data_IF_952742414924
#
_entry.id   IF_952742414924
#
_cell.length_a   1.000
_cell.length_b   1.000
_cell.length_c   1.000
_cell.angle_alpha   90.00
_cell.angle_beta   90.00
_cell.angle_gamma   90.00
#
_symmetry.space_group_name_H-M   'P 1'
#
loop_
_entity.id
_entity.type
_entity.pdbx_description
1 polymer ?
#
# COMPACT_ATOMS: atom_id res chain seq x y z
N UNK A 1 -11.51 -14.86 51.96
CA UNK A 1 -12.55 -15.92 52.33
C UNK A 1 -14.15 -15.90 51.61
N UNK A 2 -14.58 -17.13 51.22
CA UNK A 2 -15.45 -17.52 51.50
C UNK A 2 -16.28 -16.90 50.35
N UNK A 3 -16.85 -17.84 48.93
CA UNK A 3 -17.27 -18.93 48.72
C UNK A 3 -19.00 -18.74 48.94
N UNK A 4 -19.39 -18.96 47.88
CA UNK A 4 -21.37 -19.69 48.48
C UNK A 4 -21.56 -19.47 46.51
N UNK A 5 -22.35 -20.35 45.98
CA UNK A 5 -22.52 -21.75 45.52
C UNK A 5 -23.51 -21.72 44.56
N UNK A 6 -23.26 -22.82 43.95
CA UNK A 6 -24.48 -23.11 42.80
C UNK A 6 -25.37 -23.92 43.57
N UNK A 7 -26.63 -24.06 42.90
CA UNK A 7 -27.96 -24.92 42.89
C UNK A 7 -28.49 -25.82 41.82
N UNK A 8 -27.94 -27.17 41.57
CA UNK A 8 -28.79 -27.75 40.53
C UNK A 8 -29.53 -28.66 41.20
N UNK A 9 -30.50 -28.98 40.75
CA UNK A 9 -31.46 -30.50 40.44
C UNK A 9 -31.92 -31.08 42.13
N UNK A 10 -33.56 -31.20 41.79
CA UNK A 10 -34.01 -32.90 41.99
C UNK A 10 -35.48 -32.93 42.08
N UNK A 11 -35.98 -33.40 41.99
CA UNK A 11 -37.15 -34.47 42.19
C UNK A 11 -38.05 -35.06 41.29
N UNK A 12 -38.28 -35.93 41.06
CA UNK A 12 -39.48 -37.09 40.27
C UNK A 12 -39.84 -38.53 41.43
N UNK A 13 -40.80 -38.72 41.05
CA UNK A 13 -41.47 -39.49 41.83
C UNK A 13 -42.90 -39.45 42.86
N UNK A 14 -44.25 -39.97 42.29
CA UNK A 14 -44.79 -40.52 43.15
C UNK A 14 -46.13 -40.52 41.48
N UNK A 15 -46.87 -41.78 41.51
CA UNK A 15 -47.17 -42.91 42.59
C UNK A 15 -48.08 -43.64 41.80
N UNK A 16 -48.50 -44.68 42.70
CA UNK A 16 -49.14 -46.19 42.41
C UNK A 16 -50.33 -46.28 41.75
N UNK A 17 -50.56 -47.68 41.02
CA UNK A 17 -51.17 -48.67 41.05
C UNK A 17 -53.20 -48.58 40.89
N UNK A 18 -52.99 -48.81 39.80
CA UNK A 18 -54.81 -49.74 39.82
C UNK A 18 -54.63 -50.48 39.06
N UNK A 19 -55.30 -51.57 39.10
CA UNK A 19 -55.45 -53.10 38.78
C UNK A 19 -56.89 -53.26 38.29
N UNK A 20 -56.85 -54.01 37.09
CA UNK A 20 -58.40 -54.71 36.36
C UNK A 20 -58.26 -55.22 35.38
N UNK A 21 -58.92 -56.49 35.87
CA UNK A 21 -58.75 -57.63 34.46
C UNK A 21 -59.23 -57.82 33.33
N UNK A 22 -58.37 -57.93 32.00
CA UNK A 22 -59.19 -58.16 31.21
C UNK A 22 -59.31 -59.26 30.69
N UNK A 23 -59.84 -60.28 29.30
CA UNK A 23 -59.51 -61.75 29.15
C UNK A 23 -58.39 -61.39 27.77
N UNK A 24 -58.11 -63.00 27.96
CA UNK A 24 -57.13 -63.45 26.99
C UNK A 24 -57.20 -63.86 25.41
N UNK A 25 -56.62 -63.36 24.92
CA UNK A 25 -56.49 -62.73 23.55
C UNK A 25 -55.97 -64.03 22.59
N UNK A 26 -56.09 -64.73 21.55
CA UNK A 26 -55.93 -65.52 20.72
C UNK A 26 -54.58 -65.02 19.31
N UNK A 27 -53.81 -65.50 19.17
CA UNK A 27 -52.80 -65.18 18.41
C UNK A 27 -52.60 -64.81 17.68
N UNK A 28 -51.63 -63.29 17.66
CA UNK A 28 -51.54 -63.08 16.65
C UNK A 28 -50.19 -63.50 15.63
N UNK A 29 -49.96 -63.86 14.35
CA UNK A 29 -48.74 -64.14 13.63
C UNK A 29 -47.27 -63.28 13.47
N UNK A 30 -46.43 -63.33 14.03
CA UNK A 30 -45.07 -62.94 14.60
C UNK A 30 -44.85 -62.78 12.84
N UNK A 31 -44.65 -61.40 12.37
CA UNK A 31 -44.07 -60.82 11.41
C UNK A 31 -42.76 -60.44 11.74
N UNK A 32 -41.73 -60.95 10.65
CA UNK A 32 -40.65 -61.31 10.97
C UNK A 32 -40.15 -59.42 10.74
N UNK A 33 -39.17 -59.01 11.84
CA UNK A 33 -39.12 -57.52 11.70
C UNK A 33 -37.97 -57.54 10.12
N UNK A 34 -38.97 -56.22 9.06
CA UNK A 34 -38.13 -55.81 8.44
C UNK A 34 -37.26 -54.78 9.21
N UNK A 35 -35.48 -55.65 8.68
CA UNK A 35 -34.50 -54.53 8.84
C UNK A 35 -34.40 -53.58 7.77
N UNK A 36 -33.84 -52.50 8.55
CA UNK A 36 -34.01 -51.06 7.74
C UNK A 36 -32.99 -51.37 6.87
N UNK A 37 -32.87 -51.44 5.35
CA UNK A 37 -31.80 -51.30 4.82
C UNK A 37 -31.48 -49.90 4.79
N UNK A 38 -30.51 -49.09 5.69
CA UNK A 38 -29.73 -47.70 5.65
C UNK A 38 -28.96 -47.27 4.07
N UNK A 39 -30.00 -47.34 3.30
CA UNK A 39 -29.76 -46.47 1.97
C UNK A 39 -28.29 -45.32 2.12
N UNK A 40 -27.54 -45.79 2.58
CA UNK A 40 -25.74 -45.05 2.97
C UNK A 40 -25.86 -44.25 1.69
N UNK A 41 -26.36 -42.58 1.48
CA UNK A 41 -26.46 -41.64 0.87
C UNK A 41 -25.28 -42.26 0.05
N UNK A 42 -24.96 -42.14 -1.06
CA UNK A 42 -23.80 -41.89 -1.93
C UNK A 42 -22.84 -40.80 -1.53
N UNK A 43 -21.87 -41.10 -1.02
CA UNK A 43 -20.92 -39.40 -0.77
C UNK A 43 -20.58 -39.21 -1.86
N UNK A 44 -20.60 -37.67 -2.25
CA UNK A 44 -20.59 -37.17 -3.10
C UNK A 44 -18.83 -36.71 -3.28
N UNK A 45 -18.50 -37.45 -4.68
CA UNK A 45 -16.71 -37.13 -4.56
C UNK A 45 -16.38 -35.57 -4.10
N UNK A 46 -15.34 -35.54 -3.31
CA UNK A 46 -14.51 -34.34 -3.00
C UNK A 46 -14.67 -33.24 -3.62
N UNK A 47 -15.55 -32.25 -4.10
CA UNK A 47 -15.16 -30.93 -5.17
C UNK A 47 -13.84 -30.96 -5.37
N UNK A 48 -13.02 -30.86 -6.80
CA UNK A 48 -11.72 -31.30 -7.26
C UNK A 48 -11.20 -29.93 -6.21
N UNK A 49 -9.87 -29.64 -5.40
CA UNK A 49 -9.36 -28.41 -4.87
C UNK A 49 -9.16 -27.74 -5.92
N UNK A 50 -9.28 -26.48 -5.85
CA UNK A 50 -9.27 -25.31 -6.83
C UNK A 50 -7.92 -25.02 -6.64
N UNK A 51 -6.67 -25.08 -7.75
CA UNK A 51 -5.79 -24.48 -7.80
C UNK A 51 -5.37 -23.06 -8.79
N UNK A 52 -4.55 -22.30 -8.20
CA UNK A 52 -4.20 -21.56 -9.04
C UNK A 52 -2.78 -21.49 -9.97
N UNK A 53 -2.51 -20.71 -11.01
CA UNK A 53 -1.15 -20.73 -11.80
C UNK A 53 -0.12 -20.93 -10.81
N UNK A 54 0.80 -21.40 -11.30
CA UNK A 54 2.07 -21.95 -10.31
C UNK A 54 3.17 -20.10 -10.16
N UNK A 55 2.65 -20.28 -9.16
CA UNK A 55 3.40 -18.70 -8.60
C UNK A 55 2.63 -17.17 -8.84
N UNK A 56 1.70 -17.36 -8.83
CA UNK A 56 0.72 -16.78 -8.81
C UNK A 56 0.14 -15.85 -7.41
N UNK A 57 0.01 -14.68 -7.12
CA UNK A 57 -0.84 -14.61 -5.89
C UNK A 57 -1.87 -14.27 -5.97
N UNK A 58 -2.21 -15.56 -4.70
CA UNK A 58 -3.79 -15.68 -4.55
C UNK A 58 -4.27 -15.07 -3.69
N UNK A 59 -5.28 -13.92 -4.03
CA UNK A 59 -6.19 -13.28 -3.35
C UNK A 59 -7.40 -14.26 -2.64
N UNK A 60 -7.41 -14.25 -1.13
CA UNK A 60 -8.23 -15.11 -0.71
C UNK A 60 -9.66 -14.10 -0.33
N UNK A 61 -10.57 -14.69 -0.20
CA UNK A 61 -11.66 -14.26 0.64
C UNK A 61 -11.47 -14.08 2.26
N UNK A 62 -11.50 -13.05 2.85
CA UNK A 62 -11.84 -13.10 4.39
C UNK A 62 -13.00 -12.09 5.01
N UNK A 63 -13.34 -12.76 5.78
CA UNK A 63 -14.72 -12.01 6.51
C UNK A 63 -14.64 -11.41 6.74
N UNK A 64 -13.77 -10.19 7.20
CA UNK A 64 -13.11 -9.10 7.72
C UNK A 64 -12.20 -8.01 7.19
N UNK A 65 -11.90 -6.69 6.67
CA UNK A 65 -11.35 -6.86 6.49
C UNK A 65 -9.76 -6.27 7.53
N UNK A 66 -8.80 -6.50 7.03
CA UNK A 66 -7.48 -6.04 8.27
C UNK A 66 -7.27 -4.55 8.88
N UNK A 67 -7.03 -4.74 9.79
CA UNK A 67 -6.56 -3.61 10.52
C UNK A 67 -5.35 -2.81 9.49
N UNK A 68 -5.52 -1.80 9.09
CA UNK A 68 -4.02 -1.05 8.48
C UNK A 68 -3.13 -0.62 9.36
N UNK A 69 -2.45 -0.84 10.01
CA UNK A 69 -1.17 -0.43 10.97
C UNK A 69 0.49 -0.65 11.28
N UNK A 70 0.56 -1.60 9.79
CA UNK A 70 1.59 -2.29 10.01
C UNK A 70 2.23 -3.41 10.94
N UNK A 71 0.99 -3.95 11.26
CA UNK A 71 1.58 -5.69 11.59
C UNK A 71 0.67 -6.77 11.77
N UNK A 72 1.42 -7.42 10.87
CA UNK A 72 0.94 -8.66 10.11
C UNK A 72 0.53 -8.88 11.31
N UNK A 73 -0.50 -9.53 12.12
CA UNK A 73 -1.36 -9.97 12.93
C UNK A 73 -2.41 -10.15 12.98
N UNK A 74 -3.25 -9.78 12.08
CA UNK A 74 -4.78 -10.03 11.68
C UNK A 74 -4.91 -11.46 11.33
N UNK A 75 -6.00 -12.03 12.11
CA UNK A 75 -5.99 -13.27 11.52
C UNK A 75 -6.72 -13.39 9.76
N UNK A 76 -6.93 -12.07 9.43
CA UNK A 76 -7.45 -12.52 8.34
C UNK A 76 -6.36 -13.02 6.84
N UNK A 77 -5.09 -12.43 7.67
CA UNK A 77 -3.62 -13.16 6.79
C UNK A 77 -3.43 -14.62 6.93
N UNK A 78 -3.79 -15.32 7.70
CA UNK A 78 -4.04 -16.26 8.09
C UNK A 78 -4.02 -17.89 7.31
N UNK A 79 -4.49 -17.33 6.23
CA UNK A 79 -4.82 -18.05 4.98
C UNK A 79 -4.49 -17.91 3.93
N UNK A 80 -4.04 -16.56 3.58
CA UNK A 80 -3.37 -15.86 2.72
C UNK A 80 -1.60 -16.49 2.28
N UNK A 81 -1.73 -17.50 1.63
CA UNK A 81 -0.23 -17.90 0.45
C UNK A 81 0.82 -16.45 0.55
N UNK A 82 1.97 -16.69 0.71
CA UNK A 82 3.01 -15.59 0.58
C UNK A 82 3.62 -15.71 -0.94
N UNK A 83 3.44 -15.16 -1.17
CA UNK A 83 4.73 -15.01 -2.52
C UNK A 83 5.90 -14.30 -2.46
N UNK A 84 6.77 -14.67 -3.20
CA UNK A 84 8.51 -13.89 -3.06
C UNK A 84 9.16 -13.52 -4.47
N UNK A 85 8.84 -11.91 -4.46
CA UNK A 85 9.43 -11.24 -5.60
C UNK A 85 10.61 -10.79 -5.74
N UNK A 86 11.96 -11.31 -5.94
CA UNK A 86 13.19 -10.37 -6.07
C UNK A 86 12.94 -9.21 -7.10
N UNK A 87 13.61 -8.03 -6.46
CA UNK A 87 13.66 -7.02 -6.97
C UNK A 87 15.34 -6.64 -6.91
N UNK A 88 16.01 -6.07 -8.22
CA UNK A 88 17.16 -6.27 -8.42
C UNK A 88 17.22 -4.49 -8.93
N UNK A 89 18.61 -4.70 -8.96
CA UNK A 89 19.31 -3.48 -9.97
C UNK A 89 18.71 -2.11 -9.07
N UNK A 90 18.44 -1.67 -7.84
CA UNK A 90 18.62 -0.52 -7.38
C UNK A 90 20.18 0.43 -7.07
N UNK A 91 19.44 1.92 -6.43
CA UNK A 91 21.14 2.34 -6.55
C UNK A 91 22.13 1.67 -5.50
N UNK A 92 23.45 1.83 -5.92
CA UNK A 92 24.63 0.93 -5.33
C UNK A 92 24.68 -1.07 -5.15
N UNK A 93 23.69 -0.63 -6.22
CA UNK A 93 23.01 -2.44 -6.26
C UNK A 93 22.16 -3.05 -5.43
N UNK A 94 21.72 -2.06 -4.68
CA UNK A 94 20.16 -2.98 -3.73
C UNK A 94 19.75 -3.47 -4.09
N UNK A 95 19.32 -4.59 -3.70
CA UNK A 95 18.25 -5.48 -4.58
C UNK A 95 17.97 -6.74 -2.96
N UNK A 96 16.08 -7.10 -2.91
CA UNK A 96 16.37 -7.29 -2.17
C UNK A 96 14.45 -8.38 -2.31
N UNK A 97 13.98 -9.13 -0.87
CA UNK A 97 13.04 -9.71 -1.96
C UNK A 97 11.84 -9.25 -1.62
N UNK A 98 10.24 -8.81 -1.88
CA UNK A 98 9.04 -8.58 -1.55
C UNK A 98 8.70 -9.82 -1.46
N UNK A 99 7.89 -9.92 0.28
CA UNK A 99 6.97 -10.83 0.72
C UNK A 99 5.56 -10.24 0.38
N UNK A 100 4.53 -10.99 -0.21
CA UNK A 100 3.19 -10.52 -0.65
C UNK A 100 2.23 -11.00 -0.74
N UNK A 101 1.60 -11.16 0.09
CA UNK A 101 0.06 -11.79 0.39
C UNK A 101 -1.14 -10.82 -0.16
N UNK A 102 -2.34 -11.02 -0.45
CA UNK A 102 -3.59 -11.06 -0.86
C UNK A 102 -4.16 -11.40 -0.17
N UNK A 103 -5.89 -10.55 0.51
CA UNK A 103 -7.05 -11.23 0.49
C UNK A 103 -7.79 -10.21 -0.13
N UNK A 104 -9.13 -10.77 -0.29
CA UNK A 104 -10.28 -9.60 -0.16
C UNK A 104 -11.54 -9.61 0.41
N UNK A 105 -12.32 -8.45 0.71
CA UNK A 105 -13.37 -8.60 1.00
C UNK A 105 -14.85 -8.38 -0.05
N UNK A 106 -15.81 -8.63 0.26
CA UNK A 106 -17.34 -8.85 -0.94
C UNK A 106 -17.09 -7.35 -2.01
N UNK A 107 -15.80 -6.04 -1.39
CA UNK A 107 -15.89 -5.01 -2.31
C UNK A 107 -14.82 -4.37 -1.80
N UNK A 108 -13.89 -5.23 -1.92
CA UNK A 108 -12.14 -4.66 -1.20
C UNK A 108 -11.29 -5.16 -1.16
N UNK A 109 -9.99 -5.19 -1.94
CA UNK A 109 -8.71 -6.26 -2.02
C UNK A 109 -7.32 -5.43 -0.93
N UNK A 110 -7.22 -6.11 -0.36
CA UNK A 110 -6.02 -5.98 0.43
C UNK A 110 -5.07 -6.85 -0.02
N UNK A 111 -3.25 -5.97 0.53
CA UNK A 111 -2.26 -6.42 0.39
C UNK A 111 -1.16 -6.40 1.57
N UNK A 112 -0.99 -7.50 1.70
CA UNK A 112 0.48 -6.86 2.79
C UNK A 112 1.56 -7.51 2.33
N UNK A 113 2.67 -6.15 2.21
CA UNK A 113 3.89 -6.00 1.89
C UNK A 113 4.78 -5.90 2.71
N UNK A 114 5.69 -6.98 2.37
CA UNK A 114 7.38 -6.07 3.53
C UNK A 114 8.37 -6.78 2.79
N UNK A 115 9.39 -6.10 3.10
CA UNK A 115 10.67 -6.20 2.11
C UNK A 115 11.90 -5.84 3.22
N UNK A 116 13.20 -6.21 3.26
CA UNK A 116 14.18 -5.60 3.79
C UNK A 116 14.40 -4.54 3.47
N UNK A 117 14.80 -3.68 4.01
CA UNK A 117 15.25 -2.45 4.04
C UNK A 117 16.53 -1.79 5.14
N UNK A 118 17.74 -1.63 4.52
CA UNK A 118 18.78 -1.52 5.57
C UNK A 118 18.75 -0.52 6.27
N UNK A 119 18.20 0.59 6.10
CA UNK A 119 17.97 2.19 6.46
C UNK A 119 16.45 2.55 6.65
N UNK A 120 16.04 3.16 8.16
CA UNK A 120 14.77 3.72 7.79
C UNK A 120 14.87 5.08 7.05
N UNK A 121 14.99 5.29 5.92
CA UNK A 121 14.46 6.93 5.23
C UNK A 121 13.75 8.07 5.70
N UNK A 122 13.72 8.26 6.37
CA UNK A 122 13.39 9.48 6.77
C UNK A 122 13.83 11.06 6.52
N UNK A 123 14.89 11.34 6.47
CA UNK A 123 15.80 12.28 6.24
C UNK A 123 15.51 13.13 4.76
N UNK A 124 14.06 13.47 4.40
CA UNK A 124 14.41 14.05 3.26
C UNK A 124 14.58 15.44 3.19
N UNK A 125 15.68 15.71 2.08
CA UNK A 125 16.51 17.14 2.08
C UNK A 125 15.87 18.47 2.75
N UNK A 126 16.06 18.29 4.69
CA UNK A 126 15.46 18.69 5.28
C UNK A 126 16.02 20.58 5.10
N UNK A 127 15.81 21.78 5.73
CA UNK A 127 16.63 22.86 6.19
C UNK A 127 17.04 22.93 7.02
N UNK A 128 18.54 23.28 6.81
CA UNK A 128 19.28 23.54 8.20
C UNK A 128 19.91 25.23 8.11
N UNK A 129 20.00 25.55 9.37
CA UNK A 129 20.34 27.11 9.34
C UNK A 129 21.65 26.82 9.39
N UNK A 130 22.56 27.92 8.94
CA UNK A 130 24.00 28.23 8.25
C UNK A 130 24.59 29.03 9.10
N UNK A 131 25.88 29.09 9.55
CA UNK A 131 27.00 29.99 10.23
C UNK A 131 26.48 31.36 9.94
N UNK A 132 26.10 31.48 8.72
CA UNK A 132 26.14 33.17 8.41
C UNK A 132 24.42 33.43 8.48
N UNK A 133 23.90 32.79 8.97
CA UNK A 133 22.51 33.07 9.69
C UNK A 133 21.60 32.37 8.35
N UNK A 134 21.60 31.65 7.27
CA UNK A 134 21.19 31.92 5.63
C UNK A 134 20.74 30.70 6.24
N UNK A 135 19.89 30.26 5.12
CA UNK A 135 18.90 28.52 5.23
C UNK A 135 19.69 27.68 3.68
N UNK A 136 19.91 26.63 3.82
CA UNK A 136 19.71 25.41 2.76
C UNK A 136 19.28 24.28 3.37
N UNK A 137 18.56 23.83 2.13
CA UNK A 137 17.84 22.38 1.85
C UNK A 137 19.56 21.31 2.19
N UNK A 138 19.87 21.21 2.90
CA UNK A 138 20.37 19.38 2.78
C UNK A 138 20.42 18.61 1.21
N UNK A 139 21.71 18.34 0.61
CA UNK A 139 21.12 17.97 -0.60
C UNK A 139 22.72 16.84 -0.73
N UNK A 140 22.01 15.69 -1.61
CA UNK A 140 22.83 14.62 -1.88
C UNK A 140 24.14 15.49 -2.53
N UNK A 141 25.12 14.98 -2.05
CA UNK A 141 26.72 16.05 -3.33
C UNK A 141 26.78 15.60 -4.71
N UNK A 142 26.17 13.93 -4.84
CA UNK A 142 26.07 13.11 -5.94
C UNK A 142 24.69 13.43 -7.01
N UNK A 143 23.96 14.23 -6.47
CA UNK A 143 22.51 14.17 -7.49
C UNK A 143 22.40 15.31 -8.30
N UNK A 144 22.71 14.60 -9.27
CA UNK A 144 23.12 14.85 -10.66
C UNK A 144 21.88 15.41 -11.78
N UNK A 145 20.78 16.01 -10.78
CA UNK A 145 19.50 16.69 -11.56
C UNK A 145 18.38 15.68 -11.09
N UNK A 146 18.08 15.13 -10.00
CA UNK A 146 16.69 14.32 -9.80
C UNK A 146 16.96 13.31 -9.41
N UNK A 147 18.63 12.85 -9.16
CA UNK A 147 18.92 11.32 -8.40
C UNK A 147 19.37 11.31 -7.52
N UNK A 148 18.83 11.95 -6.42
CA UNK A 148 19.32 12.03 -4.66
C UNK A 148 18.90 10.53 -4.61
N UNK A 149 20.12 10.29 -4.07
CA UNK A 149 19.93 8.80 -3.36
C UNK A 149 21.21 8.74 -1.73
N UNK A 150 20.67 9.88 -1.08
CA UNK A 150 21.52 10.18 0.52
C UNK A 150 20.37 10.71 1.62
N UNK A 151 19.22 11.74 0.85
CA UNK A 151 18.85 12.47 1.90
C UNK A 151 17.18 12.40 1.02
N UNK A 152 17.15 11.47 1.01
CA UNK A 152 15.14 10.87 0.18
C UNK A 152 14.60 10.22 0.99
N UNK A 153 13.83 9.39 0.77
CA UNK A 153 13.03 8.57 2.01
C UNK A 153 12.53 7.27 1.08
N UNK A 154 12.38 5.99 1.87
CA UNK A 154 11.80 4.25 1.11
C UNK A 154 11.25 5.36 0.60
N UNK A 155 10.54 4.01 -0.32
CA UNK A 155 9.31 3.71 -1.13
C UNK A 155 9.25 2.47 -1.53
N UNK A 156 7.98 1.94 -2.50
CA UNK A 156 7.87 0.95 -3.09
C UNK A 156 6.85 1.55 -4.66
N UNK A 157 6.85 1.12 -5.40
CA UNK A 157 5.73 0.86 -6.52
C UNK A 157 5.16 -0.08 -6.90
N UNK A 158 3.85 -0.49 -7.44
CA UNK A 158 2.94 -1.20 -7.46
C UNK A 158 2.06 -1.31 -8.45
N UNK A 159 2.76 -1.47 -10.06
CA UNK A 159 2.05 -1.30 -11.10
C UNK A 159 1.21 -2.13 -11.94
N UNK A 160 -0.07 -1.94 -12.30
CA UNK A 160 -0.75 -2.86 -12.96
C UNK A 160 -1.07 -2.17 -14.34
N UNK A 161 -1.39 -3.11 -15.06
CA UNK A 161 -1.70 -2.62 -17.09
C UNK A 161 -3.40 -2.43 -16.83
N UNK A 162 -3.72 -1.56 -16.86
CA UNK A 162 -5.31 -0.84 -17.04
C UNK A 162 -6.24 -1.93 -18.29
N UNK A 163 -7.30 -2.73 -18.12
CA UNK A 163 -7.64 -3.03 -19.16
C UNK A 163 -6.72 -4.50 -20.01
N UNK A 164 -5.71 -4.72 -19.72
CA UNK A 164 -4.56 -5.43 -20.49
C UNK A 164 -4.19 -4.44 -21.87
N UNK A 165 -4.19 -3.25 -21.36
CA UNK A 165 -4.07 -2.01 -22.99
C UNK A 165 -2.47 -2.30 -23.46
N UNK A 166 -1.51 -2.87 -22.39
CA UNK A 166 -0.46 -2.42 -22.12
C UNK A 166 0.73 -3.48 -22.99
N UNK A 167 1.21 -3.45 -23.97
CA UNK A 167 1.26 -4.63 -25.09
C UNK A 167 2.57 -4.86 -24.42
N UNK A 168 2.52 -6.77 -24.83
CA UNK A 168 3.67 -7.83 -23.56
C UNK A 168 4.07 -7.49 -22.22
N UNK A 169 2.95 -6.74 -21.53
CA UNK A 169 3.12 -6.54 -20.10
C UNK A 169 3.35 -8.02 -19.45
N UNK A 170 2.45 -8.57 -19.76
CA UNK A 170 2.44 -10.03 -19.36
C UNK A 170 3.57 -10.94 -18.85
N UNK A 171 4.36 -10.58 -20.09
CA UNK A 171 5.80 -10.67 -20.24
C UNK A 171 7.25 -9.92 -19.60
N UNK A 172 7.02 -9.07 -19.48
CA UNK A 172 7.81 -7.94 -19.55
C UNK A 172 7.73 -7.01 -18.30
N UNK A 173 6.34 -6.97 -17.77
CA UNK A 173 6.38 -6.41 -16.93
C UNK A 173 6.11 -4.91 -16.73
N UNK A 174 6.92 -3.74 -15.67
CA UNK A 174 6.88 -2.53 -16.07
C UNK A 174 8.15 -2.21 -16.75
N UNK A 175 9.21 -3.32 -17.37
CA UNK A 175 10.22 -2.66 -18.04
C UNK A 175 9.69 -2.16 -19.74
N UNK A 176 8.53 -2.68 -20.26
CA UNK A 176 7.96 -2.52 -21.86
C UNK A 176 7.41 -0.64 -21.53
N UNK A 177 7.98 -0.09 -20.34
CA UNK A 177 7.51 1.24 -20.03
C UNK A 177 8.78 2.23 -19.95
N UNK A 178 9.79 1.34 -19.78
CA UNK A 178 11.43 1.81 -19.37
C UNK A 178 11.98 2.47 -20.27
N UNK A 179 12.21 3.59 -20.57
CA UNK A 179 13.29 3.94 -21.59
C UNK A 179 14.44 4.58 -21.14
N UNK A 180 15.21 3.84 -21.10
CA UNK A 180 17.03 4.10 -20.52
C UNK A 180 17.37 4.84 -22.11
N UNK A 181 18.57 5.57 -21.31
CA UNK A 181 19.80 5.88 -22.58
C UNK A 181 19.06 7.00 -23.55
N UNK A 182 17.59 7.33 -23.08
CA UNK A 182 16.57 8.36 -24.00
C UNK A 182 17.36 9.51 -24.84
N UNK A 183 18.31 10.01 -24.76
CA UNK A 183 19.00 11.11 -25.35
C UNK A 183 18.56 12.45 -24.71
N UNK A 184 18.08 12.08 -23.42
CA UNK A 184 17.66 13.30 -22.60
C UNK A 184 19.04 13.69 -21.59
N UNK A 185 19.19 13.19 -21.24
CA UNK A 185 20.91 13.71 -20.75
C UNK A 185 20.35 13.07 -19.00
N UNK A 186 19.66 12.54 -18.88
CA UNK A 186 19.20 12.78 -17.58
C UNK A 186 20.00 11.12 -16.93
N UNK A 187 20.53 11.06 -15.86
CA UNK A 187 20.62 9.64 -15.05
C UNK A 187 20.36 8.73 -14.78
N UNK A 188 18.86 8.75 -15.38
CA UNK A 188 17.89 8.02 -15.38
C UNK A 188 16.81 8.27 -16.52
N UNK A 189 16.17 6.77 -16.57
CA UNK A 189 14.92 6.89 -17.52
C UNK A 189 13.87 7.29 -17.20
N UNK A 190 13.46 7.54 -18.69
CA UNK A 190 12.08 8.50 -18.66
C UNK A 190 10.88 7.21 -18.81
N UNK A 191 9.56 7.55 -18.32
CA UNK A 191 9.06 6.21 -18.12
C UNK A 191 7.17 6.33 -19.00
N UNK A 192 7.23 6.15 -19.80
CA UNK A 192 5.92 6.03 -20.66
C UNK A 192 5.19 4.64 -21.43
N UNK A 193 4.07 4.28 -21.81
CA UNK A 193 3.79 3.38 -22.68
C UNK A 193 3.97 3.84 -24.42
N UNK A 194 4.19 2.64 -24.87
CA UNK A 194 4.76 2.89 -25.84
C UNK A 194 3.79 2.88 -27.24
N UNK A 195 2.21 3.14 -26.78
CA UNK A 195 1.17 3.61 -27.76
C UNK A 195 0.14 4.34 -26.95
N UNK A 196 -0.44 4.66 -27.72
CA UNK A 196 -1.78 5.52 -28.01
C UNK A 196 -2.78 4.78 -27.17
N UNK A 197 -3.39 5.46 -25.74
CA UNK A 197 -4.48 4.77 -24.96
C UNK A 197 -3.88 3.58 -24.43
N UNK A 198 -2.58 3.61 -24.13
CA UNK A 198 -2.16 2.25 -23.21
C UNK A 198 -2.20 3.04 -21.89
N UNK A 199 -2.59 2.67 -20.97
CA UNK A 199 -2.54 3.05 -19.63
C UNK A 199 -2.06 2.26 -18.44
N UNK A 200 -1.63 2.72 -17.83
CA UNK A 200 -1.35 1.88 -16.72
C UNK A 200 -1.61 2.55 -15.01
N UNK A 201 -2.10 1.69 -14.04
CA UNK A 201 -2.12 2.28 -12.66
C UNK A 201 -0.71 1.91 -12.01
N UNK A 202 -0.34 3.17 -11.21
CA UNK A 202 0.52 3.24 -10.31
C UNK A 202 0.26 3.12 -9.07
N UNK A 203 0.54 2.35 -7.88
CA UNK A 203 0.55 2.55 -6.30
C UNK A 203 1.84 2.94 -6.25
N UNK A 204 1.73 3.85 -4.96
CA UNK A 204 3.28 4.60 -4.87
C UNK A 204 3.56 5.18 -3.64
N UNK A 205 3.90 3.87 -3.10
CA UNK A 205 4.06 4.52 -1.33
C UNK A 205 5.55 5.54 -1.31
N UNK A 206 5.33 6.50 -0.03
CA UNK A 206 6.37 7.52 -0.24
C UNK A 206 6.57 7.33 1.91
N UNK A 207 7.37 6.68 2.38
CA UNK A 207 7.58 6.33 3.88
C UNK A 207 6.92 7.90 4.09
N UNK A 208 7.78 9.36 3.53
CA UNK A 208 7.30 10.76 4.55
C UNK A 208 6.42 11.26 3.62
N UNK A 209 6.12 11.23 2.09
CA UNK A 209 5.31 11.84 1.56
C UNK A 209 3.48 11.33 1.52
N UNK A 210 3.47 10.55 1.90
CA UNK A 210 2.10 9.99 2.33
C UNK A 210 1.77 10.20 3.74
N UNK A 211 0.29 9.51 3.85
CA UNK A 211 -0.45 9.59 5.37
C UNK A 211 -1.56 9.04 5.13
N UNK A 212 -1.18 7.58 5.65
CA UNK A 212 -2.48 6.84 6.09
C UNK A 212 -2.91 6.34 4.69
N UNK A 213 -2.02 6.63 3.67
CA UNK A 213 -2.79 5.99 2.25
C UNK A 213 -1.68 5.77 1.21
N UNK A 214 -1.85 5.35 0.32
CA UNK A 214 -0.58 4.99 -1.08
C UNK A 214 -1.00 6.03 -2.29
N UNK A 215 -0.42 6.98 -2.49
CA UNK A 215 0.23 7.80 -3.50
C UNK A 215 -0.56 7.44 -4.86
N UNK A 216 -1.83 7.11 -5.36
CA UNK A 216 -2.38 7.06 -6.78
C UNK A 216 -2.21 7.73 -8.13
N UNK A 217 -1.83 7.01 -9.05
CA UNK A 217 -0.74 7.45 -9.79
C UNK A 217 -1.33 6.58 -10.98
N UNK A 218 -1.01 7.17 -12.11
CA UNK A 218 -1.03 6.67 -13.27
C UNK A 218 -0.14 6.77 -14.74
N UNK A 219 0.04 6.03 -15.16
CA UNK A 219 1.20 5.82 -16.68
C UNK A 219 0.01 6.19 -17.75
N UNK A 220 0.68 6.75 -18.51
CA UNK A 220 0.34 6.93 -19.61
C UNK A 220 1.37 7.31 -20.98
N UNK A 221 1.03 7.12 -22.28
CA UNK A 221 1.36 7.11 -23.46
C UNK A 221 2.33 8.49 -23.52
N UNK A 222 2.64 9.71 -23.08
CA UNK A 222 3.16 10.79 -23.10
C UNK A 222 4.77 10.43 -22.92
N UNK A 223 5.03 10.75 -24.12
CA UNK A 223 6.71 10.82 -24.65
C UNK A 223 7.65 11.91 -23.73
N UNK A 224 8.74 12.17 -23.32
CA UNK A 224 9.15 13.23 -22.41
C UNK A 224 9.66 14.01 -23.87
N UNK A 225 9.32 15.53 -22.88
CA UNK A 225 9.62 16.83 -23.48
C UNK A 225 10.60 17.49 -22.53
N UNK A 226 11.26 18.38 -22.83
CA UNK A 226 12.11 18.83 -22.03
C UNK A 226 11.26 20.11 -21.44
N UNK A 227 10.24 20.75 -22.15
CA UNK A 227 9.32 21.85 -21.93
C UNK A 227 7.98 21.43 -21.66
N UNK A 228 7.21 20.33 -21.96
CA UNK A 228 6.06 20.04 -22.14
C UNK A 228 5.59 18.89 -21.55
N UNK A 229 6.47 18.45 -20.98
CA UNK A 229 6.36 16.84 -20.53
C UNK A 229 7.80 16.56 -19.90
N UNK A 230 7.99 16.74 -18.76
CA UNK A 230 9.24 16.79 -18.43
C UNK A 230 8.91 15.33 -17.15
N UNK A 231 8.07 14.99 -17.00
CA UNK A 231 7.18 13.71 -16.05
C UNK A 231 7.25 12.54 -16.69
N UNK A 232 7.32 12.91 -18.47
CA UNK A 232 6.62 11.86 -19.11
C UNK A 232 5.40 11.43 -19.13
N UNK A 233 5.54 10.32 -19.11
CA UNK A 233 3.91 9.65 -19.03
C UNK A 233 3.29 9.75 -17.40
N UNK A 234 4.18 9.60 -16.44
CA UNK A 234 4.00 9.54 -14.98
C UNK A 234 2.79 10.68 -14.93
N UNK A 235 2.17 10.56 -14.20
CA UNK A 235 0.78 11.13 -14.09
C UNK A 235 0.88 10.86 -12.28
N UNK A 236 -0.18 12.16 -12.09
CA UNK A 236 -0.91 11.91 -10.58
C UNK A 236 -2.28 12.07 -11.06
N UNK A 237 -3.11 11.00 -10.21
CA UNK A 237 -4.87 10.74 -10.29
C UNK A 237 -5.17 12.44 -9.55
N UNK A 238 -6.33 12.66 -10.44
CA UNK A 238 -7.16 13.66 -9.84
C UNK A 238 -7.06 13.99 -8.41
N UNK A 239 -7.59 15.13 -7.78
CA UNK A 239 -7.59 15.29 -6.55
C UNK A 239 -8.47 16.33 -5.99
N UNK A 240 -8.97 16.21 -5.32
CA UNK A 240 -9.74 17.17 -4.86
C UNK A 240 -9.06 17.93 -3.88
N UNK A 241 -8.49 17.27 -3.16
CA UNK A 241 -7.71 18.57 -2.51
C UNK A 241 -6.52 17.78 -1.47
N UNK A 242 -5.95 18.38 -0.76
CA UNK A 242 -4.54 17.90 0.21
C UNK A 242 -3.54 17.42 -0.56
N UNK A 243 -2.65 16.52 0.29
CA UNK A 243 -1.38 15.74 -0.40
C UNK A 243 -0.22 16.09 -0.24
N UNK A 244 0.91 16.91 -0.64
CA UNK A 244 2.24 16.91 0.21
C UNK A 244 3.01 18.10 -0.73
N UNK A 245 3.41 19.10 -0.41
CA UNK A 245 4.42 19.98 -1.21
C UNK A 245 5.70 20.04 -0.41
N UNK A 246 6.38 21.14 -1.29
CA UNK A 246 8.27 21.42 -0.65
C UNK A 246 7.89 22.39 0.47
N UNK A 247 8.33 22.43 1.65
CA UNK A 247 8.48 23.63 2.69
C UNK A 247 9.11 24.55 2.10
N UNK A 248 8.21 25.93 1.44
CA UNK A 248 9.01 26.76 1.25
C UNK A 248 8.41 28.45 1.71
N UNK A 249 9.33 28.92 2.06
CA UNK A 249 8.75 30.40 2.36
C UNK A 249 7.99 30.89 1.21
N UNK A 250 6.90 31.90 0.99
CA UNK A 250 6.29 32.86 0.35
C UNK A 250 7.18 33.97 0.06
N UNK A 251 7.18 34.36 -1.14
CA UNK A 251 7.91 35.75 -1.11
C UNK A 251 6.92 36.33 -2.39
N UNK A 252 6.66 37.80 -2.70
CA UNK A 252 6.04 38.51 -3.82
C UNK A 252 6.86 38.43 -4.73
N UNK A 253 5.81 38.05 -5.71
CA UNK A 253 6.47 37.60 -7.14
C UNK A 253 7.19 38.76 -8.06
N UNK A 254 8.52 38.54 -8.36
CA UNK A 254 9.33 39.73 -9.09
C UNK A 254 8.75 40.17 -10.31
N UNK A 255 8.17 39.61 -10.75
CA UNK A 255 7.56 40.26 -11.96
C UNK A 255 5.82 40.92 -12.39
N UNK A 256 5.30 40.45 -10.90
CA UNK A 256 3.77 41.03 -10.34
C UNK A 256 3.93 41.12 -8.71
N UNK A 257 4.00 42.11 -8.07
CA UNK A 257 4.62 41.88 -6.45
C UNK A 257 2.94 41.91 -5.75
N UNK A 258 1.69 41.74 -6.69
CA UNK A 258 0.06 41.67 -6.54
C UNK A 258 0.19 40.33 -6.24
N UNK A 259 1.41 39.23 -6.61
CA UNK A 259 1.27 37.64 -6.58
C UNK A 259 2.33 37.35 -5.74
N UNK A 260 1.77 36.32 -4.79
CA UNK A 260 3.52 35.64 -4.21
C UNK A 260 3.40 34.20 -5.15
N UNK A 261 4.84 34.21 -4.81
CA UNK A 261 5.68 32.83 -5.47
C UNK A 261 6.71 32.13 -4.67
N UNK A 262 7.20 30.86 -4.47
CA UNK A 262 8.06 30.06 -3.20
C UNK A 262 9.14 30.95 -3.38
N UNK A 263 9.48 31.47 -2.19
CA UNK A 263 11.09 31.73 -1.54
C UNK A 263 11.53 30.19 -1.62
N UNK A 264 12.59 29.74 -2.24
CA UNK A 264 13.59 28.81 -2.62
C UNK A 264 14.56 29.02 -1.39
N UNK A 265 14.80 29.89 -0.84
CA UNK A 265 15.69 30.68 0.06
C UNK A 265 15.64 29.93 1.47
N UNK A 266 14.65 29.54 2.01
CA UNK A 266 14.30 29.55 3.40
C UNK A 266 12.75 28.36 3.48
N UNK A 267 13.24 28.09 4.77
CA UNK A 267 11.66 27.08 5.28
C UNK A 267 10.38 28.30 5.31
N UNK A 268 9.28 27.92 5.14
CA UNK A 268 8.08 28.64 5.29
C UNK A 268 7.24 28.33 6.40
N UNK A 269 7.50 27.03 7.11
CA UNK A 269 6.66 26.53 8.59
C UNK A 269 7.55 25.22 9.05
N UNK A 270 7.35 25.59 10.51
CA UNK A 270 8.00 24.25 11.38
C UNK A 270 6.06 24.29 12.10
N UNK A 271 6.40 23.51 13.15
CA UNK A 271 5.23 22.46 14.35
C UNK A 271 6.00 22.14 15.40
N UNK A 272 4.98 22.24 16.61
CA UNK A 272 5.85 21.70 17.85
C UNK A 272 6.01 20.61 17.98
N UNK A 273 6.15 19.53 16.85
CA UNK A 273 6.12 17.78 16.87
C UNK A 273 7.04 18.11 16.00
N UNK A 274 8.12 18.80 15.36
CA UNK A 274 9.50 18.54 15.07
C UNK A 274 10.53 19.07 16.42
N UNK A 275 11.91 17.94 15.77
CA UNK A 275 12.94 18.18 16.02
C UNK A 275 14.34 18.80 16.22
N UNK A 276 14.27 20.23 16.35
CA UNK A 276 15.19 20.59 15.40
C UNK A 276 16.72 20.47 15.62
N UNK A 277 16.80 19.44 16.41
CA UNK A 277 18.17 18.66 16.11
C UNK A 277 18.45 17.90 15.24
N UNK A 278 17.16 17.35 14.93
CA UNK A 278 16.94 15.64 13.62
C UNK A 278 16.08 16.20 12.89
N UNK A 279 15.80 16.80 12.64
CA UNK A 279 14.33 16.87 11.60
C UNK A 279 13.64 16.10 11.84
N UNK A 280 13.41 15.25 12.75
CA UNK A 280 12.11 13.89 12.58
C UNK A 280 10.96 14.73 13.18
N UNK A 281 10.04 14.38 12.26
CA UNK A 281 9.74 12.82 11.83
C UNK A 281 9.98 12.89 10.36
N UNK A 282 10.64 13.83 10.26
CA UNK A 282 11.02 14.33 8.55
C UNK A 282 9.95 14.99 7.85
N UNK A 283 8.99 15.24 8.30
CA UNK A 283 7.74 16.25 7.23
C UNK A 283 6.79 16.92 8.65
N UNK A 284 6.89 17.95 8.31
CA UNK A 284 5.49 18.76 9.17
C UNK A 284 4.09 18.14 8.31
N UNK A 285 2.95 17.96 9.31
CA UNK A 285 1.46 17.97 9.00
C UNK A 285 1.08 19.45 9.02
N UNK A 286 0.23 19.64 8.03
CA UNK A 286 -0.57 20.85 7.23
C UNK A 286 -1.37 21.59 8.28
N UNK A 287 -2.16 20.20 9.05
CA UNK A 287 -2.73 20.67 10.48
C UNK A 287 -2.36 21.47 11.57
N UNK A 288 -1.23 20.84 11.41
CA UNK A 288 -0.18 21.92 12.90
C UNK A 288 1.12 22.64 12.35
N UNK A 289 0.72 22.94 10.95
CA UNK A 289 2.05 24.12 10.16
C UNK A 289 2.26 25.41 10.93
N UNK A 290 2.71 25.76 11.17
CA UNK A 290 3.29 27.06 11.96
C UNK A 290 4.18 27.98 11.09
N UNK A 291 3.10 29.10 10.47
CA UNK A 291 4.19 30.29 9.48
C UNK A 291 5.52 30.38 10.44
N UNK A 292 6.48 30.48 9.24
CA UNK A 292 7.80 31.06 10.03
C UNK A 292 7.94 32.56 9.49
N UNK A 293 7.93 33.88 10.55
CA UNK A 293 8.52 34.92 9.75
C UNK A 293 9.94 35.12 10.23
N UNK A 294 10.56 36.42 9.48
CA UNK A 294 12.44 36.63 9.22
C UNK A 294 12.56 36.35 11.11
N UNK A 295 11.65 36.92 12.10
CA UNK A 295 12.02 36.91 13.31
C UNK A 295 12.35 35.52 14.38
N UNK A 296 11.31 34.42 13.84
CA UNK A 296 11.45 32.95 14.29
C UNK A 296 12.60 32.64 13.32
N UNK A 297 12.96 32.73 12.16
CA UNK A 297 14.07 32.34 11.67
C UNK A 297 15.00 32.86 12.37
N UNK A 298 15.48 33.93 12.63
CA UNK A 298 16.44 34.30 13.42
C UNK A 298 16.38 33.73 14.92
N UNK A 299 15.55 33.63 15.07
CA UNK A 299 15.70 33.05 16.63
C UNK A 299 16.44 32.00 16.90
N UNK A 300 16.13 30.75 15.50
CA UNK A 300 16.76 29.38 15.69
C UNK A 300 18.15 28.90 15.78
N UNK A 301 18.34 28.78 16.36
CA UNK A 301 20.12 28.12 16.27
C UNK A 301 20.57 27.67 15.47
N UNK A 302 21.93 28.12 15.12
CA UNK A 302 22.93 27.52 14.23
C UNK A 302 23.32 26.35 14.32
N UNK A 303 22.78 25.06 12.88
CA UNK A 303 23.14 23.87 12.51
C UNK A 303 21.32 23.70 12.89
N UNK A 304 20.49 24.30 13.53
CA UNK A 304 18.78 23.64 13.86
C UNK A 304 18.29 23.47 12.23
N UNK A 305 17.68 21.89 12.33
CA UNK A 305 17.09 21.28 11.13
C UNK A 305 15.45 21.79 10.94
N UNK A 306 14.55 22.01 10.02
CA UNK A 306 13.73 21.60 9.22
C UNK A 306 12.95 20.73 8.53
N UNK A 307 12.04 20.20 8.73
CA UNK A 307 11.83 19.07 7.69
C UNK A 307 11.37 19.94 6.40
N UNK A 308 12.04 19.38 5.27
CA UNK A 308 11.55 19.90 3.70
C UNK A 308 10.15 19.76 3.12
N UNK A 309 9.51 18.64 3.79
CA UNK A 309 8.28 18.70 3.22
C UNK A 309 6.65 18.88 4.44
N UNK A 310 6.28 19.37 3.37
CA UNK A 310 4.48 19.39 4.32
C UNK A 310 3.74 18.53 4.13
N UNK A 311 2.53 17.96 4.58
CA UNK A 311 1.76 16.90 3.97
C UNK A 311 0.37 17.05 4.89
N UNK A 312 -0.86 16.70 4.26
CA UNK A 312 -1.42 16.10 4.28
C UNK A 312 -2.77 14.80 3.25
N UNK A 313 -3.74 14.46 3.86
CA UNK A 313 -4.49 13.28 3.07
C UNK A 313 -4.57 14.04 2.18
N UNK A 314 -4.30 12.65 0.83
CA UNK A 314 -5.11 13.18 -0.28
C UNK A 314 -6.44 12.83 -0.29
N UNK A 315 -7.28 13.68 -1.11
CA UNK A 315 -8.72 13.67 -1.19
C UNK A 315 -9.53 13.58 -2.14
N UNK A 316 -9.81 12.37 -2.46
CA UNK A 316 -10.42 11.95 -4.31
C UNK A 316 -10.16 10.88 -4.45
N UNK A 317 -9.77 10.72 -5.69
CA UNK A 317 -9.76 9.93 -6.57
C UNK A 317 -8.01 9.41 -5.94
N UNK A 318 -6.91 9.97 -6.45
CA UNK A 318 -5.63 9.76 -5.95
C UNK A 318 -5.43 9.26 -4.55
N UNK A 319 -6.45 9.43 -3.45
CA UNK A 319 -6.38 9.07 -2.29
C UNK A 319 -7.28 7.99 -1.85
N UNK A 320 -7.65 7.24 -2.84
CA UNK A 320 -8.65 5.92 -2.53
C UNK A 320 -7.99 4.96 -1.78
N UNK A 321 -6.18 4.99 -1.95
CA UNK A 321 -5.99 3.70 -1.10
C UNK A 321 -5.58 3.78 0.26
N UNK A 322 -5.91 3.46 1.31
CA UNK A 322 -5.78 3.21 2.36
C UNK A 322 -4.89 2.16 3.09
N UNK A 323 -3.48 2.88 3.55
CA UNK A 323 -2.45 2.05 4.03
C UNK A 323 -1.96 2.50 5.52
N UNK A 324 -1.60 1.43 6.49
CA UNK A 324 -0.66 1.80 7.18
C UNK A 324 0.66 0.66 7.30
N UNK A 325 1.63 1.01 7.87
CA UNK A 325 3.10 0.60 7.92
C UNK A 325 4.11 1.08 9.08
N UNK A 326 4.69 0.50 9.44
CA UNK A 326 6.18 0.17 10.23
C UNK A 326 6.94 -0.56 9.83
N UNK A 327 8.04 0.22 10.30
CA UNK A 327 9.36 -0.30 9.83
C UNK A 327 10.14 -0.66 11.31
N UNK A 328 10.55 -1.91 11.25
CA UNK A 328 11.38 -2.88 12.80
C UNK A 328 11.78 -3.65 12.52
N UNK A 329 13.14 -3.39 12.65
CA UNK A 329 14.29 -4.65 12.85
C UNK A 329 14.84 -5.17 11.15
N UNK A 330 14.85 -3.35 10.32
CA UNK A 330 15.23 -3.81 9.19
C UNK A 330 14.37 -4.08 8.29
N UNK A 331 13.39 -4.10 8.01
CA UNK A 331 12.29 -4.19 7.23
C UNK A 331 10.77 -3.15 7.89
N UNK A 332 10.48 -3.12 6.30
CA UNK A 332 9.36 -2.39 6.13
C UNK A 332 7.87 -3.63 6.33
N UNK A 333 6.87 -3.11 6.54
CA UNK A 333 5.84 -3.94 6.80
C UNK A 333 4.82 -2.73 6.24
N UNK A 334 3.89 -2.87 5.65
CA UNK A 334 3.02 -2.43 4.68
C UNK A 334 1.60 -2.88 4.43
N UNK A 335 0.50 -2.80 4.83
CA UNK A 335 -0.48 -3.42 4.51
C UNK A 335 -1.41 -1.80 3.73
N UNK A 336 -2.40 -2.40 3.01
CA UNK A 336 -3.10 -1.36 1.95
C UNK A 336 -3.91 -2.14 1.21
N UNK A 337 -5.33 -1.45 1.09
CA UNK A 337 -6.25 -1.79 0.37
C UNK A 337 -7.45 -0.55 -0.18
N UNK A 338 -8.13 -0.81 -1.34
CA UNK A 338 -8.66 -0.40 -1.73
C UNK A 338 -10.06 -1.02 -2.31
N UNK A 339 -11.06 0.02 -2.97
CA UNK A 339 -12.72 -1.15 -3.28
C UNK A 339 -11.78 -2.14 -4.77
N UNK A 340 -12.30 -3.17 -4.65
CA UNK A 340 -12.21 -4.07 -5.46
C UNK A 340 -12.82 -3.33 -7.27
N UNK A 341 -13.92 -2.37 -7.15
CA UNK A 341 -14.05 -1.44 -8.02
C UNK A 341 -14.19 0.17 -7.76
N UNK A 342 -13.39 1.04 -7.95
CA UNK A 342 -13.08 2.49 -7.72
C UNK A 342 -13.98 3.70 -8.47
N UNK A 343 -14.48 2.69 -9.62
CA UNK A 343 -15.17 3.65 -11.04
C UNK A 343 -14.23 4.92 -11.59
N UNK A 344 -13.11 4.85 -11.54
CA UNK A 344 -11.95 5.63 -11.78
C UNK A 344 -11.55 5.04 -13.55
N UNK A 345 -11.09 5.79 -14.42
CA UNK A 345 -10.71 5.62 -15.88
C UNK A 345 -9.16 5.36 -15.55
N UNK A 346 -8.23 5.71 -14.65
CA UNK A 346 -7.13 5.84 -14.28
C UNK A 346 -6.59 4.55 -13.14
N UNK A 347 -7.52 3.67 -12.73
CA UNK A 347 -7.35 2.54 -12.09
C UNK A 347 -7.39 1.07 -12.69
N UNK A 348 -6.49 -0.03 -12.56
CA UNK A 348 -7.25 -1.21 -12.70
C UNK A 348 -8.45 -1.38 -11.94
N UNK A 349 -9.00 -2.47 -12.76
CA UNK A 349 -10.66 -2.67 -11.73
C UNK A 349 -10.91 -4.23 -11.67
N UNK A 350 -10.80 -4.34 -10.52
CA UNK A 350 -10.71 -5.89 -9.74
C UNK A 350 -12.40 -6.54 -10.30
N UNK A 351 -13.28 -6.46 -10.96
CA UNK A 351 -14.69 -6.71 -11.16
C UNK A 351 -14.94 -8.11 -11.32
N UNK A 352 -13.60 -8.53 -12.29
CA UNK A 352 -13.85 -10.34 -12.62
C UNK A 352 -13.14 -11.10 -11.96
N UNK A 353 -13.32 -11.17 -10.61
CA UNK A 353 -12.60 -12.27 -9.46
C UNK A 353 -11.71 -13.60 -11.03
N UNK A 354 -12.61 -13.93 -11.99
CA UNK A 354 -11.97 -15.07 -12.74
C UNK A 354 -10.61 -14.69 -13.69
N UNK A 355 -10.53 -13.28 -13.88
CA UNK A 355 -9.43 -12.82 -14.20
C UNK A 355 -8.05 -13.06 -13.95
N UNK A 356 -6.95 -12.60 -14.81
CA UNK A 356 -5.99 -12.88 -14.35
C UNK A 356 -5.14 -11.32 -14.72
N UNK A 357 -5.12 -10.65 -13.57
CA UNK A 357 -4.43 -9.51 -13.15
C UNK A 357 -2.75 -9.47 -13.15
N UNK A 358 -2.45 -9.20 -13.81
CA UNK A 358 -0.54 -9.20 -14.53
C UNK A 358 0.19 -7.71 -13.36
N UNK A 359 0.98 -7.84 -12.72
CA UNK A 359 1.93 -6.58 -12.13
C UNK A 359 3.10 -6.49 -12.18
N UNK A 360 3.45 -5.57 -11.43
CA UNK A 360 5.12 -5.50 -11.41
C UNK A 360 5.50 -4.54 -10.15
N UNK A 361 6.61 -4.48 -9.38
CA UNK A 361 7.04 -4.43 -8.30
C UNK A 361 8.80 -3.33 -8.40
N UNK A 362 8.53 -2.22 -7.70
CA UNK A 362 9.71 -1.99 -7.30
C UNK A 362 9.66 -0.77 -6.05
N UNK A 363 11.25 -1.41 -5.69
CA UNK A 363 11.48 -0.99 -4.23
C UNK A 363 12.90 0.37 -4.11
N UNK A 364 12.50 0.99 -3.35
CA UNK A 364 13.51 2.35 -3.16
C UNK A 364 14.25 2.67 -1.77
N UNK A 365 15.28 2.30 -1.90
CA UNK A 365 16.00 2.14 -0.45
C UNK A 365 16.90 3.80 -0.79
N UNK A 366 16.00 4.47 0.53
CA UNK A 366 17.05 6.20 0.70
C UNK A 366 16.78 6.68 -1.15
N UNK A 367 15.94 6.69 -2.30
CA UNK A 367 16.30 6.69 -3.45
C UNK A 367 15.33 7.47 -3.91
N UNK A 368 16.02 8.51 -4.89
CA UNK A 368 14.52 9.11 -5.53
C UNK A 368 13.96 8.56 -7.04
N UNK A 369 14.64 8.25 -7.89
CA UNK A 369 14.58 7.56 -9.22
C UNK A 369 15.29 5.99 -9.40
N UNK A 370 16.55 5.82 -8.44
CA UNK A 370 16.94 4.43 -8.93
C UNK A 370 16.55 2.99 -8.00
N UNK A 371 15.52 2.52 -8.43
CA UNK A 371 14.76 1.64 -7.86
C UNK A 371 15.26 0.58 -7.80
N UNK A 372 15.33 -0.70 -7.31
CA UNK A 372 15.48 -1.81 -7.52
C UNK A 372 13.75 -2.49 -7.93
N UNK A 373 13.88 -3.53 -9.00
CA UNK A 373 12.31 -3.77 -9.84
C UNK A 373 12.66 -4.98 -9.93
N UNK A 374 11.63 -5.63 -10.00
CA UNK A 374 11.31 -7.26 -10.62
C UNK A 374 11.20 -7.29 -12.01
N UNK A 375 12.50 -8.12 -12.60
CA UNK A 375 11.93 -8.44 -14.02
C UNK A 375 10.85 -9.28 -14.43
N UNK A 376 10.21 -8.94 -15.41
CA UNK A 376 9.08 -9.53 -15.82
C UNK A 376 7.26 -9.26 -15.15
N UNK A 377 6.83 -10.03 -15.11
CA UNK A 377 5.57 -9.59 -14.70
C UNK A 377 5.21 -10.85 -13.15
N UNK A 378 4.42 -10.74 -12.23
CA UNK A 378 3.71 -11.65 -11.76
C UNK A 378 2.08 -11.55 -12.04
N UNK A 379 1.31 -12.44 -11.10
CA UNK A 379 0.12 -12.06 -11.86
C UNK A 379 -1.00 -12.63 -10.22
N UNK A 380 -1.65 -11.66 -10.14
CA UNK A 380 -2.74 -11.85 -9.20
C UNK A 380 -3.89 -12.88 -9.75
N UNK A 381 -4.40 -13.26 -9.45
CA UNK A 381 -6.07 -14.47 -8.94
C UNK A 381 -6.86 -14.47 -7.60
N UNK A 382 -8.09 -14.18 -8.18
CA UNK A 382 -8.51 -14.86 -6.86
C UNK A 382 -9.41 -16.08 -6.71
N UNK A 383 -9.10 -16.44 -5.17
CA UNK A 383 -9.52 -17.76 -5.35
C UNK A 383 -11.29 -17.86 -5.19
N UNK A 384 -12.29 -18.42 -5.84
CA UNK A 384 -13.73 -19.10 -6.41
C UNK A 384 -14.04 -19.24 -4.58
#
# INVERSE_FOLDING_TARGET
>A
MKRITTILSIIMAASMFLAACAPAATPVPTEEPVVPTETVAPTLPPTPEWTGPEGALVAVMADSAPTLDGVADDAAWANAEEIVIEVKSGFNGYSTEVHLKAIYTEDSIYFLMTYADPTESWFRSPWQKQEDGTWKQIKDPDDKGGDNNLYYEDKFAFIWPINNSIVDFETKGCDTACHVADGTGKPFGNKFTAGEGQLGDIWHWKSIRNLGQIDDQYLDWTAYDAEKSKEAGRKSDPKDSGGYSDNFASMPDPADATKTVADKSKPGFTSASIDGTTAAPGFILDSEKVALDQAALDALAVGSYIPGIVKSQIVGDRGNISAGWKYADGMWTIEFGRLLNTGSEFDVQFSDLTALYYFGVAVFENAQVRHAFQKGASVLVFKP
#
